data_IF_964882389629
#
_entry.id   IF_964882389629
#
_cell.length_a   1.000
_cell.length_b   1.000
_cell.length_c   1.000
_cell.angle_alpha   90.00
_cell.angle_beta   90.00
_cell.angle_gamma   90.00
#
_symmetry.space_group_name_H-M   'P 1'
#
loop_
_entity.id
_entity.type
_entity.pdbx_description
1 polymer ?
#
# COMPACT_ATOMS: atom_id res chain seq x y z
N UNK A 1 -13.88 5.05 -31.89
CA UNK A 1 -14.42 3.59 -31.92
C UNK A 1 -13.79 3.31 -31.07
N UNK A 2 -14.38 3.47 -29.38
CA UNK A 2 -14.01 2.64 -28.17
C UNK A 2 -15.24 2.13 -27.52
N UNK A 3 -15.20 1.27 -27.51
CA UNK A 3 -16.53 0.29 -27.32
C UNK A 3 -15.79 0.13 -25.59
N UNK A 4 -15.94 0.40 -24.40
CA UNK A 4 -16.02 -0.43 -23.16
C UNK A 4 -16.86 -1.29 -22.85
N UNK A 5 -16.27 -2.76 -22.84
CA UNK A 5 -17.95 -3.80 -22.55
C UNK A 5 -19.04 -3.62 -21.56
N UNK A 6 -20.13 -4.03 -21.86
CA UNK A 6 -21.08 -3.69 -20.59
C UNK A 6 -21.26 -5.07 -19.90
N UNK A 7 -21.23 -5.35 -18.96
CA UNK A 7 -21.38 -6.72 -17.85
C UNK A 7 -22.68 -6.60 -17.39
N UNK A 8 -23.95 -7.25 -17.47
CA UNK A 8 -25.24 -7.39 -16.87
C UNK A 8 -25.12 -8.25 -15.47
N UNK A 9 -25.32 -7.35 -14.24
CA UNK A 9 -25.28 -8.50 -12.94
C UNK A 9 -26.05 -7.37 -11.88
N UNK A 10 -26.32 -6.57 -12.18
CA UNK A 10 -27.16 -5.82 -11.20
C UNK A 10 -28.04 -5.95 -10.33
N UNK A 11 -27.72 -6.03 -8.80
CA UNK A 11 -28.57 -6.62 -7.56
C UNK A 11 -28.46 -5.58 -6.73
N UNK A 12 -28.95 -4.21 -6.81
CA UNK A 12 -28.95 -3.31 -6.24
C UNK A 12 -29.74 -3.70 -4.66
N UNK A 13 -29.06 -3.85 -3.59
CA UNK A 13 -29.56 -3.81 -2.19
C UNK A 13 -29.65 -2.28 -1.55
N UNK A 14 -30.56 -1.43 -0.95
CA UNK A 14 -30.56 -0.73 -0.08
C UNK A 14 -30.44 -1.14 1.27
N UNK A 15 -29.32 -0.69 2.07
CA UNK A 15 -29.31 -0.48 3.28
C UNK A 15 -29.55 0.29 3.73
N UNK A 16 -30.48 0.07 5.21
CA UNK A 16 -30.74 1.26 6.11
C UNK A 16 -30.48 1.48 7.22
N UNK A 17 -30.84 2.69 7.73
CA UNK A 17 -30.24 3.20 9.02
C UNK A 17 -30.46 2.40 10.31
N UNK A 18 -29.58 3.32 11.22
CA UNK A 18 -29.81 2.84 12.53
C UNK A 18 -29.25 4.23 13.41
N UNK A 19 -29.68 4.25 14.85
CA UNK A 19 -29.50 5.20 15.84
C UNK A 19 -28.85 4.88 17.39
N UNK A 20 -27.91 6.03 17.40
CA UNK A 20 -27.72 5.78 19.18
C UNK A 20 -26.09 5.34 19.22
N UNK A 21 -25.35 6.83 19.61
CA UNK A 21 -23.47 6.58 19.83
C UNK A 21 -22.71 5.46 20.24
N UNK A 22 -21.88 4.79 19.54
CA UNK A 22 -20.67 3.81 19.90
C UNK A 22 -19.91 3.71 19.08
N UNK A 23 -18.75 3.88 18.83
CA UNK A 23 -17.91 3.66 17.71
C UNK A 23 -17.43 2.75 17.07
N UNK A 24 -17.34 2.53 15.70
CA UNK A 24 -16.86 1.78 14.96
C UNK A 24 -17.52 1.62 13.67
N UNK A 25 -17.46 2.21 12.41
CA UNK A 25 -17.73 1.70 10.78
C UNK A 25 -19.00 2.20 10.90
N UNK A 26 -19.05 3.31 10.37
CA UNK A 26 -20.71 3.65 10.17
C UNK A 26 -21.04 4.82 11.25
N UNK A 27 -20.32 5.29 11.90
CA UNK A 27 -20.83 6.57 12.73
C UNK A 27 -19.51 7.29 13.17
N UNK A 28 -19.42 8.46 12.74
CA UNK A 28 -18.86 9.93 13.27
C UNK A 28 -17.46 10.04 13.61
N UNK A 29 -16.72 9.50 12.35
CA UNK A 29 -15.03 9.70 12.31
C UNK A 29 -15.11 9.76 10.68
N UNK A 30 -15.78 9.38 9.97
CA UNK A 30 -15.61 9.43 8.92
C UNK A 30 -17.63 9.80 8.11
N UNK A 31 -18.00 11.21 8.57
CA UNK A 31 -19.21 10.88 7.98
C UNK A 31 -18.98 11.95 6.57
N UNK A 32 -18.70 11.04 5.37
CA UNK A 32 -18.76 11.38 4.06
C UNK A 32 -20.45 10.91 3.67
N UNK A 33 -21.00 11.01 4.66
CA UNK A 33 -22.79 10.76 3.79
C UNK A 33 -23.46 12.28 4.12
N UNK A 34 -23.72 11.91 2.57
CA UNK A 34 -24.73 13.49 2.04
C UNK A 34 -25.81 12.39 2.69
N UNK A 35 -26.46 13.13 3.21
CA UNK A 35 -27.94 13.04 4.23
C UNK A 35 -28.78 13.68 2.91
N UNK A 36 -29.42 11.87 2.52
CA UNK A 36 -30.42 12.15 1.64
C UNK A 36 -31.45 11.42 2.18
N UNK A 37 -32.29 12.44 2.64
CA UNK A 37 -34.27 12.34 1.93
C UNK A 37 -34.22 12.99 1.19
N UNK A 38 -34.66 12.67 -0.09
CA UNK A 38 -35.23 13.03 -1.67
C UNK A 38 -36.30 11.99 -1.81
N UNK A 39 -37.35 12.07 -2.16
CA UNK A 39 -38.43 11.26 -2.40
C UNK A 39 -37.87 11.05 -3.84
N UNK A 40 -38.38 9.93 -4.36
CA UNK A 40 -38.47 8.83 -5.51
C UNK A 40 -39.82 9.75 -6.44
N UNK A 41 -39.38 9.82 -7.76
CA UNK A 41 -39.64 10.88 -8.64
C UNK A 41 -39.80 10.00 -10.03
N UNK A 42 -40.00 8.53 -9.99
CA UNK A 42 -40.30 7.66 -10.69
C UNK A 42 -39.02 7.21 -11.81
N UNK A 43 -39.82 6.29 -12.34
CA UNK A 43 -38.93 5.03 -13.20
C UNK A 43 -38.35 6.13 -14.28
N UNK A 44 -37.33 6.63 -14.71
CA UNK A 44 -36.42 7.67 -15.46
C UNK A 44 -35.08 6.75 -15.29
N UNK A 45 -34.89 6.64 -16.63
CA UNK A 45 -33.49 5.58 -16.70
C UNK A 45 -32.08 6.83 -16.86
N UNK A 46 -32.24 7.56 -16.19
CA UNK A 46 -30.86 8.54 -16.47
C UNK A 46 -30.17 8.70 -15.50
N UNK A 47 -29.09 8.19 -15.67
CA UNK A 47 -27.46 7.82 -14.66
C UNK A 47 -27.21 9.03 -14.72
N UNK A 48 -28.14 10.05 -13.90
CA UNK A 48 -27.73 11.45 -13.95
C UNK A 48 -26.32 11.96 -13.45
N UNK A 49 -25.07 12.91 -14.06
CA UNK A 49 -24.15 13.17 -14.16
C UNK A 49 -24.25 14.31 -13.11
N UNK A 50 -24.94 13.76 -11.76
CA UNK A 50 -24.88 14.78 -11.00
C UNK A 50 -24.21 14.38 -9.68
N UNK A 51 -23.69 15.29 -8.58
CA UNK A 51 -22.71 15.65 -7.96
C UNK A 51 -23.52 14.26 -6.50
N UNK A 52 -22.68 13.90 -5.50
CA UNK A 52 -23.26 12.92 -4.37
C UNK A 52 -23.57 11.58 -4.77
N UNK A 53 -22.54 10.89 -5.51
CA UNK A 53 -23.48 9.56 -5.60
C UNK A 53 -22.62 8.42 -4.85
N UNK A 54 -23.34 7.57 -4.62
CA UNK A 54 -22.23 6.41 -3.95
C UNK A 54 -23.16 5.24 -4.75
N UNK A 55 -22.73 4.47 -4.78
CA UNK A 55 -22.08 2.86 -5.80
C UNK A 55 -21.38 2.18 -4.84
N UNK A 56 -22.29 1.02 -4.84
CA UNK A 56 -21.74 -0.72 -4.55
C UNK A 56 -21.98 -1.41 -5.27
N UNK A 57 -20.65 -2.18 -6.07
CA UNK A 57 -20.52 -3.31 -6.82
C UNK A 57 -19.50 -3.87 -6.71
N UNK A 58 -20.26 -5.48 -7.30
CA UNK A 58 -18.68 -6.53 -7.27
C UNK A 58 -18.47 -6.97 -8.40
N UNK A 59 -17.51 -6.59 -9.08
CA UNK A 59 -17.03 -7.06 -10.47
C UNK A 59 -16.62 -8.53 -10.42
N UNK A 60 -16.68 -9.51 -9.15
CA UNK A 60 -16.53 -11.23 -9.33
C UNK A 60 -17.19 -11.05 -8.02
N UNK A 61 -17.30 -12.78 -7.50
CA UNK A 61 -17.42 -13.20 -6.52
C UNK A 61 -16.55 -12.78 -5.34
N UNK A 62 -15.67 -12.38 -5.31
CA UNK A 62 -15.07 -12.24 -4.20
C UNK A 62 -14.21 -10.94 -3.83
N UNK A 63 -15.06 -9.96 -4.81
CA UNK A 63 -14.83 -8.77 -4.68
C UNK A 63 -15.76 -7.58 -4.22
N UNK A 64 -15.95 -6.30 -3.37
CA UNK A 64 -16.95 -5.83 -3.43
C UNK A 64 -16.28 -4.31 -3.36
N UNK A 65 -16.91 -3.25 -3.78
CA UNK A 65 -16.43 -2.23 -3.79
C UNK A 65 -17.52 -1.27 -3.81
N UNK A 66 -16.86 -0.49 -3.08
CA UNK A 66 -17.99 0.87 -2.48
C UNK A 66 -17.30 1.83 -3.18
N UNK A 67 -17.52 3.30 -3.52
CA UNK A 67 -17.45 4.34 -4.55
C UNK A 67 -18.50 5.39 -4.57
N UNK A 68 -17.62 6.79 -3.78
CA UNK A 68 -17.80 7.58 -3.58
C UNK A 68 -17.32 8.39 -4.44
N UNK A 69 -18.67 8.99 -5.60
CA UNK A 69 -18.28 9.52 -6.69
C UNK A 69 -18.76 11.56 -6.56
N UNK A 70 -17.88 12.16 -6.64
CA UNK A 70 -18.29 13.88 -6.31
C UNK A 70 -19.16 14.27 -5.26
N UNK A 71 -18.95 13.53 -3.56
CA UNK A 71 -19.59 13.49 -3.03
C UNK A 71 -19.10 15.29 -2.05
N UNK A 72 -20.04 15.99 -1.76
CA UNK A 72 -19.97 17.27 -1.41
C UNK A 72 -20.20 17.10 0.02
N UNK A 73 -19.84 18.01 0.99
CA UNK A 73 -19.90 18.06 2.72
C UNK A 73 -21.38 18.82 3.13
N UNK A 74 -21.53 18.29 4.22
CA UNK A 74 -22.90 18.52 5.47
C UNK A 74 -22.60 20.52 4.88
N UNK A 75 -23.79 20.76 4.67
CA UNK A 75 -25.23 20.36 5.07
C UNK A 75 -25.84 19.49 3.58
N UNK A 76 -25.06 20.09 2.45
CA UNK A 76 -25.26 19.81 0.93
C UNK A 76 -24.46 20.66 0.05
N UNK A 77 -23.57 20.79 0.78
CA UNK A 77 -22.54 21.67 -0.11
C UNK A 77 -21.58 20.73 -1.03
N UNK A 78 -21.56 20.85 -2.27
CA UNK A 78 -21.07 20.72 -3.31
C UNK A 78 -19.52 21.58 -4.46
N UNK A 79 -19.55 22.59 -3.35
CA UNK A 79 -18.33 23.54 -3.83
C UNK A 79 -17.22 23.28 -4.02
N UNK A 80 -17.08 22.02 -3.11
CA UNK A 80 -15.60 21.01 -3.17
C UNK A 80 -16.65 19.79 -3.25
N UNK A 81 -15.55 18.89 -3.60
CA UNK A 81 -16.05 17.57 -3.51
C UNK A 81 -15.28 16.26 -3.49
N UNK A 82 -15.26 15.41 -3.02
CA UNK A 82 -14.10 14.11 -2.75
C UNK A 82 -15.01 12.75 -3.77
N UNK A 83 -13.70 12.61 -4.25
CA UNK A 83 -13.78 11.12 -4.72
C UNK A 83 -12.70 9.99 -4.35
N UNK A 84 -13.48 8.78 -3.59
CA UNK A 84 -12.68 8.05 -3.36
C UNK A 84 -13.32 6.50 -3.37
N UNK A 85 -13.11 5.22 -3.30
CA UNK A 85 -13.34 3.61 -2.87
C UNK A 85 -12.86 3.29 -1.97
N UNK A 86 -13.55 2.29 -1.71
CA UNK A 86 -13.34 1.36 -0.75
C UNK A 86 -13.35 -0.24 -1.51
N UNK A 87 -12.36 -0.83 -1.73
CA UNK A 87 -12.74 -2.37 -2.18
C UNK A 87 -12.26 -3.38 -0.73
N UNK A 88 -13.20 -4.47 -0.87
CA UNK A 88 -12.97 -5.33 0.26
C UNK A 88 -12.52 -6.84 -0.76
N UNK A 89 -11.49 -7.89 -0.37
CA UNK A 89 -11.26 -8.88 -1.37
C UNK A 89 -11.01 -9.77 -0.36
N UNK A 90 -11.63 -10.69 -1.02
CA UNK A 90 -11.33 -11.97 -0.30
C UNK A 90 -10.34 -13.02 -0.71
N UNK A 91 -9.85 -12.98 0.30
CA UNK A 91 -8.13 -13.66 0.39
C UNK A 91 -8.31 -14.93 0.63
N UNK A 92 -9.21 -15.42 1.08
CA UNK A 92 -8.88 -17.09 1.71
C UNK A 92 -8.46 -18.13 1.28
N UNK A 93 -8.86 -17.85 -0.16
CA UNK A 93 -8.14 -18.90 -1.55
C UNK A 93 -6.92 -18.70 -1.86
N UNK A 94 -6.46 -17.60 -1.67
CA UNK A 94 -4.89 -17.31 -1.54
C UNK A 94 -3.47 -17.81 -0.49
N UNK A 95 -4.22 -17.19 0.25
CA UNK A 95 -3.91 -17.71 1.97
C UNK A 95 -4.56 -19.04 2.51
N UNK A 96 -4.86 -19.88 1.97
CA UNK A 96 -5.42 -20.98 2.25
C UNK A 96 -6.35 -20.70 3.88
N UNK A 97 -6.65 -19.19 4.23
CA UNK A 97 -7.17 -19.62 5.93
C UNK A 97 -8.43 -18.56 5.37
N UNK A 98 -9.81 -18.85 6.29
CA UNK A 98 -11.07 -18.74 5.73
C UNK A 98 -11.13 -17.20 6.31
N UNK A 99 -11.82 -16.43 5.67
CA UNK A 99 -11.88 -15.07 6.48
C UNK A 99 -10.85 -13.77 6.50
N UNK A 100 -9.54 -14.63 5.89
CA UNK A 100 -8.54 -13.27 5.44
C UNK A 100 -8.87 -12.31 3.89
N UNK A 101 -8.58 -11.01 4.20
CA UNK A 101 -9.17 -9.94 3.27
C UNK A 101 -8.17 -9.39 3.24
N UNK A 102 -8.38 -8.43 1.94
CA UNK A 102 -7.74 -7.01 1.53
C UNK A 102 -8.59 -6.09 1.74
N UNK A 103 -8.19 -5.19 2.08
CA UNK A 103 -8.84 -3.55 2.09
C UNK A 103 -8.11 -3.11 1.25
N UNK A 104 -8.28 -2.41 0.18
CA UNK A 104 -8.41 -0.99 -0.76
C UNK A 104 -8.79 -0.15 -0.23
N UNK A 105 -8.08 1.63 -0.04
CA UNK A 105 -8.66 2.29 0.37
C UNK A 105 -8.25 3.10 -1.43
N UNK A 106 -9.02 3.97 -2.50
CA UNK A 106 -8.29 4.43 -3.36
C UNK A 106 -9.27 6.00 -3.12
N UNK A 107 -8.07 7.09 -3.07
CA UNK A 107 -8.45 8.50 -3.12
C UNK A 107 -7.77 8.96 -4.64
N UNK A 108 -8.70 9.81 -5.29
CA UNK A 108 -8.36 10.41 -6.54
C UNK A 108 -8.72 12.18 -6.28
N UNK A 109 -9.27 12.28 -5.83
CA UNK A 109 -9.73 13.58 -5.61
C UNK A 109 -10.34 14.11 -4.32
N UNK A 110 -9.34 14.73 -3.25
CA UNK A 110 -9.88 15.36 -2.37
C UNK A 110 -9.33 16.86 -1.85
N UNK A 111 -10.82 17.30 -1.88
CA UNK A 111 -10.78 18.50 -1.37
C UNK A 111 -11.44 19.19 -0.59
N UNK A 112 -11.96 18.47 0.79
CA UNK A 112 -12.76 19.15 1.79
C UNK A 112 -12.41 18.04 3.06
N UNK A 113 -12.37 18.60 4.01
CA UNK A 113 -11.89 17.76 5.65
C UNK A 113 -13.19 17.81 6.54
N UNK A 114 -14.09 18.57 6.47
CA UNK A 114 -15.25 19.05 7.14
C UNK A 114 -16.57 19.56 7.05
N UNK A 115 -17.28 19.01 7.24
CA UNK A 115 -18.44 19.67 7.32
C UNK A 115 -19.20 20.92 8.36
N UNK A 116 -20.04 21.33 7.90
CA UNK A 116 -20.26 22.78 8.99
C UNK A 116 -20.54 22.22 10.18
N UNK A 117 -21.34 20.97 10.46
CA UNK A 117 -21.89 20.24 11.49
C UNK A 117 -20.62 20.17 12.43
N UNK A 118 -19.13 20.15 11.86
CA UNK A 118 -17.87 19.73 12.46
C UNK A 118 -17.28 20.86 12.90
N UNK A 119 -18.25 21.98 12.51
CA UNK A 119 -17.46 23.56 12.83
C UNK A 119 -16.54 23.87 11.59
N UNK A 120 -16.47 23.22 10.22
CA UNK A 120 -15.66 23.61 9.17
C UNK A 120 -16.79 24.69 8.50
N UNK A 121 -15.65 25.23 7.93
CA UNK A 121 -16.16 26.38 7.11
C UNK A 121 -15.77 26.41 5.60
N UNK A 122 -16.27 26.27 4.34
CA UNK A 122 -16.22 25.96 3.15
C UNK A 122 -15.84 25.06 2.52
N UNK A 123 -16.25 23.72 3.83
CA UNK A 123 -14.88 22.28 4.01
C UNK A 123 -14.20 21.86 4.14
N UNK A 124 -13.85 22.96 5.44
CA UNK A 124 -12.13 22.82 5.91
C UNK A 124 -12.26 23.33 7.20
N UNK A 125 -11.20 22.87 8.26
CA UNK A 125 -10.82 23.62 9.87
C UNK A 125 -12.34 22.53 10.29
N UNK A 126 -12.32 22.89 11.69
CA UNK A 126 -13.23 22.27 12.77
C UNK A 126 -12.30 21.26 13.47
N UNK A 127 -13.12 20.29 13.21
CA UNK A 127 -12.97 18.45 13.36
C UNK A 127 -12.74 17.90 12.04
N UNK A 128 -11.40 17.56 11.44
CA UNK A 128 -10.76 17.35 10.54
C UNK A 128 -11.61 15.77 10.41
N UNK A 129 -11.35 15.25 8.84
CA UNK A 129 -11.90 13.85 8.88
C UNK A 129 -10.50 12.78 8.99
N UNK A 130 -10.89 12.03 9.30
CA UNK A 130 -9.94 10.36 9.94
C UNK A 130 -10.32 9.96 8.57
N UNK A 131 -9.18 8.77 8.24
CA UNK A 131 -9.33 7.66 7.43
C UNK A 131 -8.94 6.66 7.80
N UNK A 132 -9.23 5.62 7.75
CA UNK A 132 -9.07 4.49 7.55
C UNK A 132 -9.52 3.35 8.09
N UNK A 133 -9.89 2.18 9.07
CA UNK A 133 -10.43 0.62 9.27
C UNK A 133 -10.73 0.81 11.16
N UNK A 134 -11.39 0.35 11.52
CA UNK A 134 -11.05 -0.09 12.68
C UNK A 134 -12.18 -1.56 12.99
N UNK A 135 -12.07 -2.62 13.23
CA UNK A 135 -12.60 -3.46 14.26
C UNK A 135 -13.58 -3.51 15.00
N UNK A 136 -14.41 -2.96 15.47
CA UNK A 136 -15.21 -2.72 16.99
C UNK A 136 -15.22 -3.28 18.14
N UNK A 137 -13.94 -4.00 18.13
CA UNK A 137 -13.36 -4.64 19.83
C UNK A 137 -12.38 -3.60 20.15
N UNK A 138 -12.16 -2.68 19.72
CA UNK A 138 -11.76 -1.46 21.31
C UNK A 138 -9.84 -2.00 21.16
N UNK A 139 -9.73 -2.97 20.13
CA UNK A 139 -8.20 -3.62 19.99
C UNK A 139 -7.61 -3.29 18.64
N UNK A 140 -7.97 -3.39 17.47
CA UNK A 140 -7.72 -3.81 16.24
C UNK A 140 -8.35 -2.36 15.87
N UNK A 141 -7.49 -1.48 15.24
CA UNK A 141 -7.68 -0.09 14.44
C UNK A 141 -6.77 0.26 13.53
N UNK A 142 -6.68 0.97 12.72
CA UNK A 142 -5.78 1.93 11.72
C UNK A 142 -6.12 3.37 11.56
N UNK A 143 -5.44 4.20 12.09
CA UNK A 143 -5.66 5.35 11.20
C UNK A 143 -4.59 5.98 10.24
N UNK A 144 -5.60 6.53 9.17
CA UNK A 144 -4.58 6.97 8.23
C UNK A 144 -3.44 8.31 8.22
N UNK A 145 -2.35 8.27 7.70
CA UNK A 145 -1.81 9.45 7.70
C UNK A 145 -2.52 10.75 7.72
N UNK A 146 -2.21 11.70 8.38
CA UNK A 146 -2.95 13.12 8.20
C UNK A 146 -4.51 13.03 8.56
N UNK A 147 -4.80 12.19 9.43
CA UNK A 147 -6.35 11.85 9.62
C UNK A 147 -6.63 12.94 11.04
N UNK A 148 -7.75 13.61 11.37
CA UNK A 148 -7.99 14.90 12.02
C UNK A 148 -6.93 16.03 11.87
N UNK A 149 -6.27 15.90 10.39
CA UNK A 149 -5.73 17.10 10.48
C UNK A 149 -5.48 18.01 8.75
N UNK A 150 -5.47 19.17 8.41
CA UNK A 150 -6.10 19.12 7.03
C UNK A 150 -5.34 18.47 6.09
N UNK A 151 -3.91 17.34 6.62
CA UNK A 151 -3.11 17.29 5.69
C UNK A 151 -3.75 15.45 5.37
N UNK A 152 -5.25 15.03 5.81
CA UNK A 152 -6.00 14.08 5.12
C UNK A 152 -6.11 14.31 3.99
N UNK A 153 -5.95 15.21 3.00
CA UNK A 153 -6.19 15.27 1.79
C UNK A 153 -4.43 15.23 1.09
N UNK A 154 -3.69 14.58 1.64
CA UNK A 154 -2.83 14.20 1.12
C UNK A 154 -2.73 12.98 0.66
N UNK A 155 -4.07 12.14 1.59
CA UNK A 155 -3.72 10.69 0.94
C UNK A 155 -4.36 10.59 -0.40
N UNK A 156 -4.87 11.62 -1.44
CA UNK A 156 -4.43 11.36 -2.60
C UNK A 156 -3.00 11.21 -3.78
N UNK A 157 -2.13 11.87 -2.85
CA UNK A 157 -1.19 12.43 -3.16
C UNK A 157 0.05 10.89 -2.76
N UNK A 158 -0.34 10.33 -1.98
CA UNK A 158 0.76 9.25 -1.09
C UNK A 158 -0.03 7.98 -1.10
N UNK A 159 0.86 7.18 -1.01
CA UNK A 159 0.87 5.67 -0.85
C UNK A 159 1.80 5.01 0.23
N UNK A 160 0.97 3.72 0.32
CA UNK A 160 1.89 2.78 1.07
C UNK A 160 2.37 1.33 0.45
N UNK A 161 1.56 1.23 -0.66
CA UNK A 161 2.34 0.83 -1.79
C UNK A 161 3.10 1.16 -3.01
N UNK A 162 3.22 2.17 -3.61
CA UNK A 162 4.35 2.54 -4.23
C UNK A 162 3.74 4.01 -4.23
N UNK A 163 5.32 5.14 -4.88
CA UNK A 163 4.98 6.35 -4.68
C UNK A 163 4.27 6.69 -6.36
N UNK A 164 4.37 5.56 -7.44
CA UNK A 164 3.80 5.70 -8.32
C UNK A 164 2.23 5.48 -8.54
N UNK A 165 1.43 5.02 -7.32
CA UNK A 165 0.15 4.42 -7.16
C UNK A 165 0.01 5.77 -6.18
N UNK A 166 -0.47 6.90 -6.21
CA UNK A 166 -0.36 7.88 -5.33
C UNK A 166 -2.04 7.73 -4.78
N UNK A 167 -2.77 7.86 -3.72
CA UNK A 167 -4.10 7.46 -3.44
C UNK A 167 -4.24 5.92 -3.43
N UNK A 168 -3.30 5.58 -3.35
CA UNK A 168 -3.72 3.66 -3.26
C UNK A 168 -3.01 3.46 -2.07
N UNK A 169 -4.14 2.99 -1.16
CA UNK A 169 -3.74 2.17 0.28
C UNK A 169 -4.04 0.86 0.36
N UNK A 170 -3.42 -0.03 0.44
CA UNK A 170 -3.78 -1.61 0.63
C UNK A 170 -3.25 -1.96 2.45
N UNK A 171 -4.27 -2.95 2.80
CA UNK A 171 -4.40 -3.54 4.14
C UNK A 171 -4.63 -4.90 4.02
N UNK A 172 -3.59 -6.15 4.77
CA UNK A 172 -4.04 -7.34 4.59
C UNK A 172 -4.42 -7.54 5.78
N UNK A 173 -5.86 -8.03 6.22
CA UNK A 173 -6.14 -8.53 7.27
C UNK A 173 -6.22 -10.28 7.05
N UNK A 174 -5.18 -10.74 7.99
CA UNK A 174 -4.61 -12.06 8.35
C UNK A 174 -5.22 -12.76 9.70
N UNK A 175 -5.77 -13.93 9.50
CA UNK A 175 -6.32 -14.52 10.89
C UNK A 175 -7.10 -13.60 11.86
N UNK A 176 -7.82 -12.64 11.13
CA UNK A 176 -8.57 -11.96 12.05
C UNK A 176 -8.12 -10.21 12.61
N UNK A 177 -6.26 -10.06 12.48
CA UNK A 177 -5.54 -9.46 12.68
C UNK A 177 -5.13 -8.05 11.89
N UNK A 178 -5.23 -7.26 11.97
CA UNK A 178 -4.78 -6.26 11.12
C UNK A 178 -2.99 -6.35 10.76
N UNK A 179 -2.50 -5.79 9.87
CA UNK A 179 -1.25 -5.15 9.61
C UNK A 179 -0.61 -5.01 10.64
N UNK A 180 0.91 -5.11 10.95
CA UNK A 180 1.45 -4.61 12.04
C UNK A 180 1.01 -5.36 13.59
N UNK A 181 0.16 -6.49 13.74
CA UNK A 181 -0.05 -7.27 14.80
C UNK A 181 0.69 -8.13 15.36
N UNK A 182 1.15 -8.57 14.49
CA UNK A 182 2.11 -10.23 14.01
C UNK A 182 3.52 -9.83 13.44
N UNK A 183 4.84 -10.49 13.42
CA UNK A 183 5.87 -10.24 12.76
C UNK A 183 5.24 -11.16 11.29
N UNK A 184 4.31 -11.84 11.12
CA UNK A 184 4.28 -12.78 9.76
C UNK A 184 3.29 -11.33 9.02
N UNK A 185 2.75 -10.36 9.29
CA UNK A 185 1.84 -9.70 8.78
C UNK A 185 2.15 -8.07 9.21
N UNK A 186 3.62 -7.90 9.26
CA UNK A 186 3.78 -6.31 9.71
C UNK A 186 3.60 -5.21 9.07
N UNK A 187 3.43 -3.85 9.15
CA UNK A 187 2.80 -2.92 9.40
C UNK A 187 4.01 -2.66 7.72
N UNK A 188 3.26 -1.61 6.58
CA UNK A 188 4.06 -1.40 5.55
C UNK A 188 4.49 0.29 6.03
N UNK A 189 5.44 0.98 5.98
CA UNK A 189 5.88 2.44 5.81
C UNK A 189 5.03 3.14 5.03
N UNK A 190 5.39 4.40 4.70
CA UNK A 190 5.05 5.47 3.78
C UNK A 190 6.10 6.41 3.30
N UNK A 191 6.39 6.46 2.54
CA UNK A 191 7.53 6.83 2.07
C UNK A 191 7.30 8.18 1.79
N UNK A 192 8.27 9.33 2.00
CA UNK A 192 8.21 10.65 2.30
C UNK A 192 9.30 11.16 1.44
N UNK A 193 9.00 12.46 1.67
CA UNK A 193 10.68 13.12 1.08
C UNK A 193 11.90 13.18 1.67
N UNK A 194 11.92 12.69 3.19
CA UNK A 194 13.13 12.47 3.97
C UNK A 194 13.63 11.32 4.29
N UNK A 195 12.64 10.17 3.80
CA UNK A 195 12.73 8.77 4.19
C UNK A 195 11.09 7.90 4.32
N UNK A 196 11.15 7.49 5.42
CA UNK A 196 10.06 6.72 5.48
C UNK A 196 9.61 7.18 6.91
N UNK A 197 7.91 7.28 6.75
CA UNK A 197 7.06 7.43 7.98
C UNK A 197 6.46 6.36 8.13
N UNK A 198 6.25 6.37 9.40
CA UNK A 198 5.12 5.11 9.97
C UNK A 198 4.30 5.99 10.79
N UNK A 199 2.87 6.01 10.26
CA UNK A 199 1.93 6.63 10.90
C UNK A 199 0.67 6.03 11.20
N UNK A 200 1.27 5.27 13.16
CA UNK A 200 0.17 4.61 13.44
C UNK A 200 0.08 4.40 14.73
N UNK A 201 -1.09 3.86 15.60
CA UNK A 201 -1.67 4.28 16.54
C UNK A 201 -0.80 3.27 17.19
N UNK A 202 -0.57 3.38 18.63
CA UNK A 202 -0.14 2.69 19.67
C UNK A 202 -0.94 2.05 20.68
N UNK A 203 -1.12 1.03 20.92
CA UNK A 203 -1.40 0.21 22.52
C UNK A 203 -0.41 -0.33 23.06
N UNK A 204 -0.43 0.71 24.59
CA UNK A 204 0.78 0.51 25.73
C UNK A 204 0.68 -1.14 26.10
N UNK A 205 2.23 -1.41 25.65
CA UNK A 205 2.42 -3.24 26.18
C UNK A 205 1.90 -3.75 24.60
N UNK A 206 1.28 -3.83 23.79
CA UNK A 206 1.66 -4.41 22.45
C UNK A 206 2.65 -4.02 21.49
N UNK A 207 2.93 -5.23 21.19
CA UNK A 207 4.86 -4.99 20.32
C UNK A 207 4.00 -4.52 18.60
N UNK A 208 4.10 -3.71 18.29
CA UNK A 208 3.81 -3.52 16.44
C UNK A 208 5.18 -3.56 15.90
N UNK A 209 4.56 -4.79 15.08
CA UNK A 209 5.68 -5.27 14.21
C UNK A 209 5.92 -4.63 12.66
N UNK A 210 7.07 -3.78 12.14
CA UNK A 210 7.41 -2.79 11.03
C UNK A 210 8.12 -3.89 10.42
N UNK A 211 8.24 -3.51 9.03
CA UNK A 211 9.00 -4.01 8.18
C UNK A 211 9.64 -3.56 7.01
N UNK A 212 10.53 -2.77 6.90
CA UNK A 212 11.50 -2.19 5.64
C UNK A 212 11.13 -2.78 4.25
N UNK A 213 10.78 -2.29 2.90
CA UNK A 213 11.34 -3.21 1.70
C UNK A 213 13.12 -2.77 1.88
N UNK A 214 13.35 -3.77 1.11
CA UNK A 214 14.74 -4.47 0.93
C UNK A 214 15.09 -3.92 -0.98
N UNK A 215 16.14 -2.89 -1.39
CA UNK A 215 16.68 -3.26 -2.66
C UNK A 215 16.97 -4.29 -3.16
N UNK A 216 16.40 -4.89 -4.68
CA UNK A 216 16.63 -6.06 -4.91
C UNK A 216 17.27 -5.16 -6.47
N UNK A 217 17.57 -4.32 -6.44
CA UNK A 217 17.87 -3.72 -7.87
C UNK A 217 17.85 -1.73 -8.18
N UNK A 218 18.34 -1.80 -9.19
CA UNK A 218 18.68 -0.09 -9.41
C UNK A 218 17.88 0.32 -10.63
N UNK A 219 17.83 1.15 -10.93
CA UNK A 219 17.62 2.35 -12.33
C UNK A 219 18.39 3.17 -12.23
N UNK A 220 19.42 3.88 -13.43
CA UNK A 220 19.45 4.61 -13.83
C UNK A 220 19.22 5.58 -14.84
N UNK A 221 19.01 6.56 -15.09
CA UNK A 221 18.03 7.17 -15.68
C UNK A 221 19.48 8.59 -16.16
N UNK A 222 19.78 9.10 -16.94
CA UNK A 222 20.51 10.48 -17.91
C UNK A 222 18.47 11.51 -17.64
N UNK A 223 18.81 13.09 -17.03
CA UNK A 223 17.62 13.63 -16.88
C UNK A 223 17.69 14.29 -18.37
N UNK A 224 18.38 14.78 -18.88
CA UNK A 224 18.43 14.88 -20.44
C UNK A 224 19.11 14.47 -21.35
N UNK A 225 19.67 13.43 -21.78
CA UNK A 225 20.09 12.76 -22.54
C UNK A 225 20.51 12.99 -24.12
N UNK A 226 19.68 14.34 -24.60
CA UNK A 226 19.85 14.94 -26.14
C UNK A 226 21.27 15.97 -25.62
N UNK A 227 21.19 16.05 -24.21
CA UNK A 227 22.38 17.21 -24.53
C UNK A 227 23.36 16.69 -23.59
N UNK A 228 23.53 15.54 -23.01
CA UNK A 228 24.41 15.29 -21.69
C UNK A 228 25.37 14.14 -22.46
N UNK A 229 26.80 13.82 -21.95
CA UNK A 229 27.38 12.50 -22.02
C UNK A 229 26.28 11.41 -21.11
N UNK A 230 26.35 10.26 -22.08
CA UNK A 230 25.48 9.08 -22.01
C UNK A 230 26.56 8.11 -21.14
N UNK A 231 25.97 6.83 -20.75
CA UNK A 231 26.22 6.06 -19.72
C UNK A 231 27.00 4.95 -20.94
N UNK A 232 28.47 5.04 -20.47
CA UNK A 232 29.55 4.59 -21.47
C UNK A 232 29.96 2.82 -20.52
N UNK A 233 30.24 2.60 -19.56
CA UNK A 233 30.66 1.31 -18.66
C UNK A 233 29.54 1.69 -17.48
N UNK A 234 29.11 0.61 -16.61
CA UNK A 234 28.89 0.51 -15.57
C UNK A 234 29.91 -0.44 -14.71
N UNK A 235 30.23 -0.23 -13.56
CA UNK A 235 31.60 -1.06 -12.49
C UNK A 235 30.57 -1.12 -11.08
N UNK A 236 29.97 -2.81 -10.99
CA UNK A 236 29.10 -2.84 -9.91
C UNK A 236 29.97 -3.68 -8.70
N UNK A 237 29.51 -2.73 -7.67
CA UNK A 237 29.88 -3.53 -6.62
C UNK A 237 29.89 -4.88 -6.01
N UNK A 238 30.57 -5.29 -4.69
CA UNK A 238 31.01 -6.81 -4.87
C UNK A 238 29.78 -6.99 -3.59
N UNK A 239 29.06 -7.46 -3.24
CA UNK A 239 27.47 -7.95 -2.60
C UNK A 239 27.12 -9.04 -3.06
N UNK A 240 26.50 -9.40 -1.99
CA UNK A 240 25.75 -11.26 -2.27
C UNK A 240 26.52 -12.20 -2.73
N UNK A 241 26.14 -13.01 -3.36
CA UNK A 241 26.85 -13.73 -5.19
C UNK A 241 27.72 -13.23 -6.02
N UNK A 242 27.93 -11.92 -6.12
CA UNK A 242 28.40 -11.40 -6.68
C UNK A 242 28.15 -11.58 -8.66
N UNK A 243 27.15 -11.75 -8.53
CA UNK A 243 26.04 -11.73 -10.05
C UNK A 243 24.99 -10.47 -10.31
N UNK A 244 24.60 -10.37 -11.20
CA UNK A 244 23.83 -9.26 -11.78
C UNK A 244 23.35 -9.33 -12.98
N UNK A 245 22.24 -9.40 -12.94
CA UNK A 245 21.60 -9.08 -14.39
C UNK A 245 21.39 -7.33 -15.28
N UNK A 246 21.77 -7.21 -16.10
CA UNK A 246 21.91 -5.83 -16.86
C UNK A 246 20.64 -5.94 -18.04
N UNK A 247 20.08 -4.74 -17.58
CA UNK A 247 19.01 -4.23 -19.17
C UNK A 247 19.30 -3.31 -19.12
N UNK A 248 19.06 -3.18 -20.70
CA UNK A 248 18.81 -1.77 -21.11
C UNK A 248 17.69 -1.70 -21.88
N UNK A 249 16.92 -0.25 -22.19
CA UNK A 249 15.73 0.00 -22.49
C UNK A 249 16.12 0.47 -24.13
N UNK A 250 14.97 -0.73 -24.99
CA UNK A 250 14.71 -0.31 -26.26
C UNK A 250 13.94 1.12 -26.63
N UNK A 251 13.37 1.51 -25.99
CA UNK A 251 12.78 2.73 -26.17
C UNK A 251 11.34 2.06 -26.19
N UNK A 252 10.58 1.06 -25.44
CA UNK A 252 8.98 0.61 -24.79
C UNK A 252 9.11 -0.54 -24.01
N UNK A 253 10.59 -1.22 -23.93
CA UNK A 253 10.57 -2.63 -22.82
C UNK A 253 11.86 -2.19 -22.57
N UNK A 254 12.74 -2.95 -21.39
CA UNK A 254 13.42 -3.18 -20.23
C UNK A 254 14.19 -4.35 -21.21
N UNK A 255 15.06 -4.47 -22.10
CA UNK A 255 15.80 -5.70 -22.80
C UNK A 255 16.76 -6.12 -21.81
N UNK A 256 16.47 -7.35 -21.32
CA UNK A 256 18.08 -7.91 -21.07
C UNK A 256 19.29 -8.22 -21.70
N UNK A 257 20.40 -7.45 -21.42
CA UNK A 257 21.42 -7.12 -21.91
C UNK A 257 22.86 -8.25 -21.58
N UNK A 258 22.97 -8.42 -20.34
CA UNK A 258 24.02 -9.14 -19.53
C UNK A 258 22.97 -10.27 -18.78
N UNK A 259 23.00 -11.40 -18.78
CA UNK A 259 22.66 -11.89 -17.15
C UNK A 259 23.94 -12.44 -16.30
N UNK A 260 23.75 -12.54 -15.07
CA UNK A 260 24.82 -13.40 -14.07
C UNK A 260 26.35 -12.39 -14.35
N UNK A 261 26.04 -11.11 -14.94
CA UNK A 261 27.53 -10.32 -15.00
C UNK A 261 28.27 -10.18 -13.67
N UNK A 262 29.54 -10.65 -13.54
CA UNK A 262 30.39 -10.29 -12.02
C UNK A 262 30.95 -9.15 -11.75
N UNK A 263 30.12 -9.10 -10.52
CA UNK A 263 31.17 -7.73 -9.88
C UNK A 263 32.42 -7.31 -9.66
N UNK A 264 33.49 -6.46 -9.85
CA UNK A 264 34.39 -5.74 -10.12
C UNK A 264 34.84 -5.83 -11.55
N UNK A 265 33.82 -6.17 -12.44
CA UNK A 265 33.91 -6.11 -13.64
C UNK A 265 33.45 -5.33 -14.88
N UNK A 266 34.01 -4.44 -15.41
CA UNK A 266 32.58 -3.34 -16.07
C UNK A 266 32.17 -3.66 -17.27
N UNK A 267 31.18 -3.59 -17.00
CA UNK A 267 29.95 -3.86 -18.47
C UNK A 267 29.97 -2.79 -19.26
N UNK A 268 30.62 -2.83 -20.72
CA UNK A 268 30.41 -1.53 -21.60
C UNK A 268 28.84 -1.45 -22.68
N UNK A 269 28.98 -0.53 -22.68
CA UNK A 269 27.43 -0.37 -23.74
C UNK A 269 27.49 -0.30 -25.17
N UNK A 270 28.49 -0.28 -25.50
CA UNK A 270 29.14 -0.35 -26.62
C UNK A 270 29.05 1.50 -27.33
N UNK A 271 30.19 1.61 -28.33
CA UNK A 271 30.36 2.79 -28.71
C UNK A 271 29.20 4.39 -28.49
N UNK A 272 27.82 4.05 -28.74
CA UNK A 272 26.56 4.98 -28.58
C UNK A 272 26.59 5.23 -26.91
N UNK A 273 26.58 4.42 -25.74
CA UNK A 273 26.38 4.55 -24.47
C UNK A 273 24.96 4.23 -24.68
N UNK A 274 24.02 4.88 -23.45
CA UNK A 274 23.18 4.46 -23.12
C UNK A 274 22.40 5.47 -22.38
N UNK A 275 21.13 6.09 -22.43
CA UNK A 275 20.85 7.02 -21.69
C UNK A 275 20.22 6.57 -20.34
N UNK A 276 19.67 5.15 -20.31
CA UNK A 276 19.07 4.52 -19.00
C UNK A 276 19.67 3.09 -19.06
N UNK A 277 19.88 2.65 -17.86
CA UNK A 277 19.88 0.87 -17.76
C UNK A 277 19.48 0.82 -16.13
N UNK A 278 19.31 -0.70 -16.35
CA UNK A 278 18.66 -1.36 -15.18
C UNK A 278 19.45 -2.09 -14.32
N UNK A 279 19.38 -2.36 -12.99
CA UNK A 279 20.49 -3.52 -12.53
C UNK A 279 19.50 -4.90 -11.67
N UNK A 280 19.48 -5.62 -11.79
CA UNK A 280 18.78 -6.24 -10.83
C UNK A 280 19.48 -7.77 -10.45
N UNK A 281 19.53 -8.37 -9.40
CA UNK A 281 20.20 -9.51 -8.76
C UNK A 281 20.70 -8.83 -8.00
N UNK A 282 20.41 -7.93 -7.21
CA UNK A 282 20.78 -8.07 -5.43
C UNK A 282 19.59 -8.80 -4.80
N UNK A 283 20.15 -9.98 -3.88
CA UNK A 283 19.63 -10.57 -3.27
C UNK A 283 18.54 -10.09 -1.83
N UNK A 284 17.54 -10.33 -1.78
CA UNK A 284 17.25 -10.49 -0.76
C UNK A 284 18.10 -10.26 0.54
N UNK A 285 18.78 -11.19 0.70
CA UNK A 285 19.25 -11.54 2.04
C UNK A 285 20.20 -11.10 2.58
N UNK A 286 20.71 -10.21 1.50
CA UNK A 286 21.84 -8.65 1.73
C UNK A 286 20.80 -7.53 2.33
N UNK A 287 19.38 -7.39 2.25
CA UNK A 287 18.81 -6.61 3.16
C UNK A 287 19.39 -5.31 3.18
N UNK A 288 19.80 -4.96 1.36
CA UNK A 288 20.22 -3.80 1.33
C UNK A 288 19.22 -2.74 1.68
N UNK A 289 19.35 -1.35 2.34
CA UNK A 289 18.36 -0.21 2.89
C UNK A 289 18.25 0.37 1.32
N UNK A 290 17.48 0.54 0.79
CA UNK A 290 17.05 1.59 -0.65
C UNK A 290 17.22 2.97 -0.09
N UNK A 291 17.39 3.49 0.98
CA UNK A 291 17.39 4.80 1.37
C UNK A 291 19.00 4.94 1.91
N UNK A 292 19.60 4.53 1.94
CA UNK A 292 21.14 4.39 2.39
C UNK A 292 21.72 4.60 0.73
N UNK A 293 22.51 6.02 0.66
CA UNK A 293 22.99 6.60 -0.74
C UNK A 293 24.89 5.61 -1.05
N UNK A 294 24.98 5.07 0.45
CA UNK A 294 26.55 4.17 0.44
C UNK A 294 26.10 2.94 -0.01
N UNK A 295 24.79 2.30 0.38
CA UNK A 295 24.62 0.81 0.43
C UNK A 295 25.33 0.20 -0.86
N UNK A 296 25.09 0.90 -2.24
CA UNK A 296 24.89 -0.14 -3.10
C UNK A 296 25.54 1.40 -4.46
N UNK A 297 26.99 1.38 -4.09
CA UNK A 297 28.26 1.99 -4.79
C UNK A 297 28.71 1.50 -6.52
N UNK A 298 28.46 2.24 -7.02
CA UNK A 298 28.77 2.05 -8.20
C UNK A 298 29.33 2.59 -9.12
N UNK A 299 30.20 2.59 -9.99
CA UNK A 299 31.76 2.91 -10.76
C UNK A 299 30.80 3.53 -12.39
N UNK A 300 30.91 4.93 -12.50
CA UNK A 300 30.10 5.07 -14.13
C UNK A 300 31.26 5.59 -14.61
N UNK A 301 31.24 5.74 -15.88
CA UNK A 301 31.88 6.59 -17.01
C UNK A 301 30.87 6.74 -18.04
N UNK A 302 31.52 7.87 -19.22
CA UNK A 302 30.60 8.62 -20.29
C UNK A 302 31.09 8.86 -21.27
N UNK A 303 30.38 8.45 -22.34
CA UNK A 303 30.92 8.52 -23.96
C UNK A 303 31.51 9.74 -23.91
N UNK A 304 31.11 11.07 -22.99
CA UNK A 304 32.00 12.16 -23.42
C UNK A 304 32.91 13.37 -22.05
N UNK A 305 32.59 14.22 -22.41
CA UNK A 305 33.04 15.14 -20.95
C UNK A 305 32.27 16.39 -21.17
N UNK A 306 31.81 16.49 -20.04
CA UNK A 306 30.27 17.42 -19.48
C UNK A 306 30.11 17.46 -18.03
N UNK A 307 28.95 18.17 -17.86
CA UNK A 307 27.89 18.21 -16.76
C UNK A 307 27.06 16.91 -17.24
N UNK A 308 26.78 16.22 -15.86
CA UNK A 308 25.45 15.25 -16.16
C UNK A 308 25.00 15.24 -14.99
N UNK A 309 23.25 15.34 -15.20
CA UNK A 309 22.46 14.73 -14.31
C UNK A 309 21.46 14.00 -14.14
N UNK A 310 22.04 13.16 -13.30
CA UNK A 310 21.02 11.76 -12.81
C UNK A 310 20.23 11.11 -12.17
N UNK A 311 19.87 10.46 -12.18
CA UNK A 311 18.96 9.67 -11.07
C UNK A 311 19.43 8.22 -10.60
N UNK A 312 19.07 7.37 -9.77
CA UNK A 312 19.69 6.73 -9.31
C UNK A 312 18.26 6.05 -8.40
N UNK A 313 17.32 5.12 -8.85
CA UNK A 313 16.01 4.64 -8.13
C UNK A 313 15.62 3.49 -7.93
N UNK A 314 15.79 3.12 -6.59
CA UNK A 314 15.72 1.54 -6.01
C UNK A 314 14.80 0.77 -6.97
N UNK A 315 14.59 -0.29 -6.88
CA UNK A 315 13.96 -1.45 -7.14
C UNK A 315 13.62 -2.35 -5.63
N UNK A 316 12.73 -2.12 -5.33
CA UNK A 316 12.57 -2.91 -3.78
C UNK A 316 11.76 -3.70 -4.09
N UNK A 317 11.86 -4.90 -2.51
CA UNK A 317 10.92 -6.09 -2.57
C UNK A 317 10.93 -5.88 -1.43
N UNK A 318 9.75 -6.62 -1.07
CA UNK A 318 8.88 -6.28 0.74
C UNK A 318 9.67 -7.85 0.99
N UNK A 319 10.15 -8.11 2.27
CA UNK A 319 10.84 -9.37 2.52
C UNK A 319 10.24 -9.82 3.43
N UNK A 320 8.88 -10.90 3.86
CA UNK A 320 7.87 -10.99 4.73
C UNK A 320 8.95 -11.79 5.79
N UNK A 321 9.21 -11.23 6.94
CA UNK A 321 9.75 -12.32 8.08
C UNK A 321 9.74 -13.80 8.09
N UNK A 322 10.65 -14.33 7.96
CA UNK A 322 10.85 -15.58 8.01
C UNK A 322 10.07 -16.29 9.16
N UNK A 323 9.26 -17.00 8.78
CA UNK A 323 8.31 -17.87 9.89
C UNK A 323 9.47 -18.35 10.86
N UNK A 324 9.66 -17.87 11.67
CA UNK A 324 10.58 -18.47 13.15
C UNK A 324 10.12 -19.95 13.33
N UNK A 325 10.95 -21.05 12.85
CA UNK A 325 9.90 -22.09 13.14
C UNK A 325 9.49 -22.08 14.55
N UNK A 326 8.21 -22.15 14.81
CA UNK A 326 7.43 -22.16 16.41
C UNK A 326 7.89 -23.22 16.76
N UNK A 327 8.80 -23.13 18.07
CA UNK A 327 9.22 -23.92 19.12
C UNK A 327 8.18 -25.26 18.90
N UNK A 328 8.13 -26.22 18.53
CA UNK A 328 7.31 -27.45 18.36
C UNK A 328 6.07 -27.45 19.48
N UNK A 329 5.24 -27.01 19.29
CA UNK A 329 4.20 -27.27 20.39
C UNK A 329 4.04 -28.61 21.30
N UNK A 330 4.66 -29.45 20.07
CA UNK A 330 4.45 -31.06 20.61
C UNK A 330 5.65 -31.50 21.71
N UNK A 331 6.95 -30.69 22.26
CA UNK A 331 7.99 -30.82 22.79
C UNK A 331 6.94 -30.65 23.99
N UNK A 332 6.51 -29.37 24.48
CA UNK A 332 5.99 -29.24 25.58
C UNK A 332 4.89 -30.09 26.16
N UNK A 333 4.00 -30.24 25.27
CA UNK A 333 2.88 -31.15 24.98
C UNK A 333 3.29 -32.92 25.94
N UNK A 334 4.34 -33.21 25.61
CA UNK A 334 5.51 -33.61 25.59
C UNK A 334 5.75 -34.49 27.36
N UNK A 335 5.98 -32.92 27.84
CA UNK A 335 6.50 -33.05 28.63
C UNK A 335 5.14 -32.79 30.20
N UNK A 336 4.28 -32.29 29.59
CA UNK A 336 3.12 -32.00 30.34
C UNK A 336 1.71 -33.25 30.95
N UNK A 337 1.95 -34.29 29.70
CA UNK A 337 1.12 -35.53 30.32
C UNK A 337 2.09 -36.45 30.79
N UNK A 338 3.56 -36.56 30.86
CA UNK A 338 4.37 -37.01 31.45
C UNK A 338 4.17 -36.86 33.04
N UNK A 339 4.20 -35.92 33.80
CA UNK A 339 3.85 -35.37 34.88
C UNK A 339 2.77 -35.93 35.50
N UNK A 340 1.76 -35.99 34.86
CA UNK A 340 -0.13 -36.02 35.12
C UNK A 340 0.07 -37.96 35.16
N UNK A 341 1.01 -38.23 34.56
CA UNK A 341 0.84 -40.15 34.92
C UNK A 341 1.45 -40.62 35.84
N UNK A 342 2.33 -39.60 36.37
CA UNK A 342 3.43 -40.27 37.58
C UNK A 342 2.42 -39.42 39.28
N UNK A 343 1.22 -38.29 38.86
CA UNK A 343 0.86 -38.00 39.83
C UNK A 343 -0.44 -39.08 40.29
N UNK A 344 -0.77 -39.91 38.99
CA UNK A 344 -2.28 -41.00 39.24
C UNK A 344 -1.64 -42.35 39.69
N UNK A 345 -0.49 -42.69 39.91
CA UNK A 345 0.45 -43.65 40.18
C UNK A 345 0.82 -44.38 42.04
N UNK A 346 0.91 -42.71 42.08
CA UNK A 346 1.03 -42.60 44.06
C UNK A 346 -0.09 -42.59 44.88
N UNK A 347 -1.68 -42.81 44.40
CA UNK A 347 -3.03 -42.77 45.31
C UNK A 347 -3.29 -44.11 44.80
N UNK A 348 -2.52 -44.87 44.53
CA UNK A 348 -3.44 -46.35 44.65
C UNK A 348 -1.93 -47.84 44.98
N UNK A 349 -1.06 -46.96 45.64
CA UNK A 349 -0.19 -47.97 46.53
C UNK A 349 -0.34 -47.89 48.09
#
# INVERSE_FOLDING_TARGET
MSELPVFPGDLGIPVSTFDGVDYILLDDALEMAGFFEGGFDGPGNSFDNEPNNVWVASPNDSTVVVTWDQVGFFPADTSKTNNFQLVLRDASAETGVDGDFDIEFRYDQLEWTTGDASGGTDGLGGTEAQAGFDAGDNTNFLALPGSFSPEVLELQNTSNVSPDTPGLWTFAIRNGEPPGATPVNPLMPVESQDGWDFDFNVVAGQPIFIDPDVAIGYDYQIDNPATMPLFKTVLLPSIGDDLFDIYTWDGTDWVLAAAGWAAGSSYDFGAGGVDRFRILGIEIAEMLDPTDPTAFITGLTFTGSGAVSMSQNPITVFVPPVTAPEPSVLILFGFGLGALGFVRRRKRA
#
